data_IF_708503541296
#
_entry.id   IF_708503541296
#
_cell.length_a   1.000
_cell.length_b   1.000
_cell.length_c   1.000
_cell.angle_alpha   90.00
_cell.angle_beta   90.00
_cell.angle_gamma   90.00
#
_symmetry.space_group_name_H-M   'P 1'
#
loop_
_entity.id
_entity.type
_entity.pdbx_description
1 polymer ?
#
# COMPACT_ATOMS: atom_id res chain seq x y z
N UNK A 1 -34.12 -5.98 -18.05
CA UNK A 1 -33.02 -5.90 -18.00
C UNK A 1 -32.25 -5.06 -17.73
N UNK A 2 -32.80 -3.41 -17.92
CA UNK A 2 -32.29 -2.35 -17.18
C UNK A 2 -31.47 -2.63 -15.50
N UNK A 3 -32.31 -3.11 -14.78
CA UNK A 3 -31.99 -3.54 -13.63
C UNK A 3 -30.64 -4.16 -13.11
N UNK A 4 -30.47 -5.34 -14.52
CA UNK A 4 -29.22 -6.15 -14.16
C UNK A 4 -28.22 -5.39 -14.56
N UNK A 5 -27.69 -4.69 -15.41
CA UNK A 5 -26.61 -4.02 -16.12
C UNK A 5 -26.15 -2.85 -14.93
N UNK A 6 -27.51 -2.36 -14.40
CA UNK A 6 -26.75 -1.41 -12.73
C UNK A 6 -26.18 -2.10 -11.64
N UNK A 7 -27.13 -3.37 -11.23
CA UNK A 7 -26.65 -4.47 -10.65
C UNK A 7 -24.67 -4.83 -10.91
N UNK A 8 -24.76 -4.86 -11.88
CA UNK A 8 -23.59 -5.17 -11.99
C UNK A 8 -21.96 -4.37 -12.39
N UNK A 9 -22.70 -2.96 -12.65
CA UNK A 9 -21.79 -1.63 -12.99
C UNK A 9 -21.53 -1.50 -11.65
N UNK A 10 -22.34 -1.21 -10.59
CA UNK A 10 -22.05 -1.23 -8.69
C UNK A 10 -21.40 -2.17 -8.28
N UNK A 11 -21.58 -3.65 -8.88
CA UNK A 11 -20.64 -4.03 -8.13
C UNK A 11 -18.75 -4.35 -9.21
N UNK A 12 -18.75 -3.58 -10.51
CA UNK A 12 -17.41 -3.59 -10.82
C UNK A 12 -16.85 -2.43 -10.24
N UNK A 13 -17.79 -1.19 -9.29
CA UNK A 13 -17.02 -0.26 -9.04
C UNK A 13 -16.81 -0.48 -7.67
N UNK A 14 -17.29 -1.47 -6.53
CA UNK A 14 -16.94 -2.05 -5.40
C UNK A 14 -15.74 -2.67 -5.65
N UNK A 15 -15.93 -3.78 -6.60
CA UNK A 15 -14.10 -4.10 -6.78
C UNK A 15 -13.25 -3.59 -7.01
N UNK A 16 -13.31 -2.48 -7.69
CA UNK A 16 -12.44 -1.40 -7.96
C UNK A 16 -11.92 -0.75 -6.81
N UNK A 17 -12.77 -0.68 -5.45
CA UNK A 17 -12.59 0.05 -4.27
C UNK A 17 -11.26 -0.75 -3.40
N UNK A 18 -11.34 -2.26 -3.41
CA UNK A 18 -10.56 -3.24 -2.55
C UNK A 18 -9.47 -3.93 -3.03
N UNK A 19 -9.04 -2.95 -4.24
CA UNK A 19 -7.48 -4.01 -5.11
C UNK A 19 -6.48 -2.95 -4.90
N UNK A 20 -7.23 -1.67 -4.56
CA UNK A 20 -6.17 -0.39 -4.20
C UNK A 20 -5.12 -0.98 -3.18
N UNK A 21 -3.54 -0.52 -3.19
CA UNK A 21 -2.35 -0.31 -1.91
C UNK A 21 -2.50 1.35 -2.12
N UNK A 22 -2.10 1.56 -0.98
CA UNK A 22 -1.80 3.06 -1.11
C UNK A 22 -0.54 3.01 -0.18
N UNK A 23 0.17 4.05 -0.65
CA UNK A 23 1.61 4.15 0.40
C UNK A 23 0.99 5.44 1.08
N UNK A 24 1.27 5.08 2.43
CA UNK A 24 1.13 6.14 3.56
C UNK A 24 2.09 6.90 4.26
N UNK A 25 3.32 6.28 3.91
CA UNK A 25 4.69 7.51 3.98
C UNK A 25 5.62 6.86 3.70
N UNK A 26 6.87 7.93 3.43
CA UNK A 26 7.94 7.27 3.70
C UNK A 26 8.70 8.16 4.57
N UNK A 27 9.99 7.67 5.44
CA UNK A 27 10.32 8.29 6.55
C UNK A 27 12.14 7.81 6.13
N UNK A 28 13.11 9.13 5.76
CA UNK A 28 14.47 8.39 5.42
C UNK A 28 15.21 8.39 6.78
N UNK A 29 16.36 7.56 7.23
CA UNK A 29 16.74 7.55 8.75
C UNK A 29 17.98 8.99 8.07
N UNK A 30 18.39 9.42 9.18
CA UNK A 30 19.32 10.41 9.03
C UNK A 30 20.74 10.17 8.69
N UNK A 31 21.21 8.82 8.62
CA UNK A 31 22.53 8.80 7.88
C UNK A 31 22.31 8.94 6.23
N UNK A 32 20.60 8.67 5.73
CA UNK A 32 20.67 8.48 4.55
C UNK A 32 20.70 7.59 4.03
N UNK A 33 20.89 6.39 4.97
CA UNK A 33 21.25 4.70 4.13
C UNK A 33 20.02 3.87 3.85
N UNK A 34 18.87 4.30 5.03
CA UNK A 34 17.64 3.42 5.25
C UNK A 34 16.77 4.48 4.88
N UNK A 35 15.32 3.96 4.29
CA UNK A 35 14.22 4.63 4.15
C UNK A 35 12.70 3.32 4.75
N UNK A 36 11.57 3.81 5.52
CA UNK A 36 10.84 3.30 6.55
C UNK A 36 10.16 3.44 5.39
N UNK A 37 8.96 2.69 4.81
CA UNK A 37 7.77 2.73 3.59
C UNK A 37 6.95 2.40 4.76
N UNK A 38 5.66 2.80 4.71
CA UNK A 38 4.60 2.76 5.32
C UNK A 38 3.81 2.29 4.47
N UNK A 39 2.79 1.12 4.00
CA UNK A 39 1.78 0.67 2.94
C UNK A 39 0.36 0.33 3.64
N UNK A 40 -0.64 1.01 2.94
CA UNK A 40 -2.03 0.75 3.54
C UNK A 40 -2.59 0.11 2.84
N UNK A 41 -2.95 -1.71 3.11
CA UNK A 41 -3.10 -2.71 2.15
C UNK A 41 -4.84 -2.08 2.58
N UNK A 42 -5.82 -2.10 2.06
CA UNK A 42 -7.02 -1.49 1.04
C UNK A 42 -8.20 -2.36 2.40
N UNK A 43 -7.49 -3.37 3.04
CA UNK A 43 -8.67 -4.28 4.07
C UNK A 43 -9.42 -3.50 5.31
N UNK A 44 -10.20 -3.50 5.72
CA UNK A 44 -10.82 -2.70 6.59
C UNK A 44 -9.86 -1.38 7.53
N UNK A 45 -9.76 0.01 6.70
CA UNK A 45 -9.51 0.60 7.16
C UNK A 45 -7.74 0.87 8.01
N UNK A 46 -6.49 0.04 7.64
CA UNK A 46 -5.45 -0.22 8.16
C UNK A 46 -5.22 -1.38 8.66
N UNK A 47 -6.07 -1.89 8.94
CA UNK A 47 -5.66 -3.27 9.50
C UNK A 47 -4.70 -4.38 9.10
N UNK A 48 -4.71 -3.85 8.41
CA UNK A 48 -3.37 -4.56 7.37
C UNK A 48 -2.03 -3.56 6.76
N UNK A 49 -1.98 -2.40 7.95
CA UNK A 49 -0.60 -2.12 7.74
C UNK A 49 0.83 -2.64 7.85
N UNK A 50 1.42 -2.36 6.16
CA UNK A 50 2.64 -3.10 6.44
C UNK A 50 3.68 -1.79 6.43
N UNK A 51 4.96 -2.22 7.41
CA UNK A 51 5.99 -1.29 7.23
C UNK A 51 6.97 -1.94 6.66
N UNK A 52 8.05 -1.52 5.93
CA UNK A 52 8.88 -1.94 5.34
C UNK A 52 10.11 -0.77 4.96
N UNK A 53 11.55 -1.87 5.72
CA UNK A 53 12.73 -1.40 5.59
C UNK A 53 13.85 -1.36 4.64
N UNK A 54 13.75 -0.61 4.03
CA UNK A 54 14.73 -0.64 2.69
C UNK A 54 16.04 -0.22 2.63
N UNK A 55 16.82 -0.95 1.60
CA UNK A 55 18.08 0.42 1.51
C UNK A 55 17.75 1.59 0.84
N UNK A 56 18.39 2.47 0.68
CA UNK A 56 18.60 3.06 -0.12
C UNK A 56 19.77 3.30 -1.07
N UNK A 57 19.53 3.47 -2.12
CA UNK A 57 20.46 3.48 -3.07
C UNK A 57 20.07 4.18 -4.32
N UNK A 58 21.49 4.71 -5.21
CA UNK A 58 21.18 5.81 -6.57
C UNK A 58 20.06 5.18 -6.92
N UNK A 59 19.73 4.08 -7.45
CA UNK A 59 18.15 3.75 -8.48
C UNK A 59 16.79 3.43 -7.44
N UNK A 60 16.91 4.00 -5.87
CA UNK A 60 15.77 3.89 -5.25
C UNK A 60 16.10 3.06 -4.41
N UNK A 61 14.92 2.27 -3.64
CA UNK A 61 14.97 1.64 -2.99
C UNK A 61 14.93 0.42 -2.79
N UNK A 62 15.77 -0.75 -2.67
CA UNK A 62 16.43 -2.17 -2.68
C UNK A 62 16.31 -2.53 -1.05
N UNK A 63 16.17 -4.05 -1.90
CA UNK A 63 16.41 -4.96 0.00
C UNK A 63 15.20 -4.92 0.80
N UNK A 64 14.54 -4.72 0.54
CA UNK A 64 12.68 -3.96 1.28
C UNK A 64 12.58 -5.13 2.37
N UNK A 65 12.63 -5.07 3.55
CA UNK A 65 11.92 -6.09 4.17
C UNK A 65 10.94 -5.81 5.12
N UNK A 66 9.42 -6.60 4.87
CA UNK A 66 8.96 -6.62 5.83
C UNK A 66 9.00 -6.73 7.38
N UNK A 67 8.67 -5.40 8.46
CA UNK A 67 8.80 -5.60 9.70
C UNK A 67 7.30 -5.00 10.59
N UNK A 68 7.58 -5.93 11.26
CA UNK A 68 5.94 -5.81 12.37
C UNK A 68 6.20 -5.12 13.39
N UNK A 69 7.36 -4.64 13.64
CA UNK A 69 7.48 -3.18 14.47
C UNK A 69 8.67 -2.23 13.88
N UNK A 70 8.36 -1.01 14.49
CA UNK A 70 9.45 -0.24 13.81
C UNK A 70 11.04 0.07 14.91
#
# INVERSE_FOLDING_TARGET
>A
MFRFRTLLVLMLLVVGLVTGCSYAGVAISANGKKAVVVRNDHFLYGALRKVFVCDVTNEGLANCQKNESP
#
